data_IF_030117011385
#
_entry.id   IF_030117011385
#
_cell.length_a   1.000
_cell.length_b   1.000
_cell.length_c   1.000
_cell.angle_alpha   90.00
_cell.angle_beta   90.00
_cell.angle_gamma   90.00
#
_symmetry.space_group_name_H-M   'P 1'
#
loop_
_entity.id
_entity.type
_entity.pdbx_description
1 polymer ?
#
# COMPACT_ATOMS: atom_id res chain seq x y z
N UNK A 1 -16.34 33.55 21.28
CA UNK A 1 -16.36 32.28 20.71
C UNK A 1 -15.07 32.22 20.05
N UNK A 2 -14.38 31.13 20.14
CA UNK A 2 -13.42 30.70 19.41
C UNK A 2 -14.11 29.54 18.60
N UNK A 3 -13.86 29.86 17.10
CA UNK A 3 -14.10 29.15 16.11
C UNK A 3 -12.92 28.07 16.08
N UNK A 4 -13.73 27.02 16.53
CA UNK A 4 -12.78 25.69 15.96
C UNK A 4 -12.58 25.87 14.44
N UNK A 5 -11.06 26.14 14.36
CA UNK A 5 -10.50 25.86 12.88
C UNK A 5 -10.96 24.18 12.67
N UNK A 6 -12.02 23.72 12.24
CA UNK A 6 -12.03 22.15 11.76
C UNK A 6 -11.41 22.21 10.09
N UNK A 7 -9.52 22.00 10.44
CA UNK A 7 -9.12 21.33 9.16
C UNK A 7 -9.79 20.08 8.86
N UNK A 8 -10.47 19.81 8.05
CA UNK A 8 -10.64 18.99 7.52
C UNK A 8 -10.28 17.81 6.81
N UNK A 9 -9.73 16.93 6.32
CA UNK A 9 -8.80 16.68 5.34
C UNK A 9 -9.19 17.23 4.11
N UNK A 10 -8.06 17.34 3.03
CA UNK A 10 -7.93 18.00 1.97
C UNK A 10 -8.71 17.58 1.08
N UNK A 11 -9.91 18.16 0.43
CA UNK A 11 -10.78 16.91 -0.57
C UNK A 11 -9.87 16.34 -1.45
N UNK A 12 -10.18 15.83 -2.12
CA UNK A 12 -9.50 15.50 -3.60
C UNK A 12 -9.99 16.21 -4.75
N UNK A 13 -9.20 16.48 -5.60
CA UNK A 13 -9.68 17.52 -7.01
C UNK A 13 -10.13 15.76 -7.62
N UNK A 14 -11.21 16.28 -8.79
CA UNK A 14 -11.85 15.02 -9.28
C UNK A 14 -11.06 14.31 -10.28
N UNK A 15 -9.43 15.26 -10.64
CA UNK A 15 -8.65 14.10 -11.01
C UNK A 15 -7.78 13.16 -10.49
N UNK A 16 -7.90 13.92 -8.92
CA UNK A 16 -7.25 13.29 -7.96
C UNK A 16 -7.94 11.75 -7.16
N UNK A 17 -9.23 11.89 -7.42
CA UNK A 17 -10.54 10.95 -6.92
C UNK A 17 -10.37 9.83 -8.00
N UNK A 18 -9.94 9.95 -9.61
CA UNK A 18 -9.86 9.43 -10.46
C UNK A 18 -8.86 8.55 -10.62
N UNK A 19 -7.88 9.54 -10.36
CA UNK A 19 -5.94 8.41 -10.34
C UNK A 19 -6.50 7.59 -8.77
N UNK A 20 -6.57 7.99 -7.76
CA UNK A 20 -7.03 7.24 -6.82
C UNK A 20 -7.54 5.98 -7.13
N UNK A 21 -8.63 5.66 -7.18
CA UNK A 21 -9.97 4.17 -8.06
C UNK A 21 -8.88 3.61 -9.02
N UNK A 22 -8.01 4.59 -10.30
CA UNK A 22 -7.22 3.68 -11.19
C UNK A 22 -6.68 3.18 -10.56
N UNK A 23 -5.72 3.85 -9.77
CA UNK A 23 -4.33 2.70 -8.16
C UNK A 23 -4.90 1.94 -7.70
N UNK A 24 -6.59 2.30 -7.63
CA UNK A 24 -7.06 0.87 -6.57
C UNK A 24 -7.43 -0.43 -7.18
N UNK A 25 -7.88 -0.10 -8.59
CA UNK A 25 -8.42 -0.90 -9.65
C UNK A 25 -7.12 -1.79 -10.06
N UNK A 26 -5.92 -0.96 -10.43
CA UNK A 26 -5.21 -1.63 -11.12
C UNK A 26 -4.32 -2.39 -9.81
N UNK A 27 -3.88 -1.89 -8.72
CA UNK A 27 -3.57 -2.53 -7.61
C UNK A 27 -3.92 -3.95 -7.33
N UNK A 28 -5.82 -4.07 -7.13
CA UNK A 28 -6.48 -5.73 -7.09
C UNK A 28 -6.50 -6.02 -8.24
N UNK A 29 -6.57 -5.95 -9.43
CA UNK A 29 -6.69 -6.46 -10.88
C UNK A 29 -5.09 -7.16 -11.16
N UNK A 30 -3.89 -6.48 -10.72
CA UNK A 30 -2.71 -6.79 -10.41
C UNK A 30 -2.56 -8.12 -9.66
N UNK A 31 -2.78 -8.12 -8.27
CA UNK A 31 -2.66 -8.78 -7.46
C UNK A 31 -3.93 -10.19 -8.15
N UNK A 32 -4.98 -10.40 -8.72
CA UNK A 32 -5.47 -11.07 -8.72
C UNK A 32 -5.29 -12.07 -9.98
N UNK A 33 -4.80 -11.14 -10.88
CA UNK A 33 -4.07 -12.00 -12.12
C UNK A 33 -2.52 -12.39 -11.58
N UNK A 34 -2.13 -12.45 -10.85
CA UNK A 34 -1.03 -12.74 -10.05
C UNK A 34 -1.14 -14.39 -9.71
N UNK A 35 -2.31 -13.83 -8.90
CA UNK A 35 -3.17 -15.16 -8.33
C UNK A 35 -3.21 -16.24 -9.02
N UNK A 36 -3.90 -16.07 -10.61
CA UNK A 36 -4.58 -16.76 -11.64
C UNK A 36 -3.11 -16.76 -12.19
N UNK A 37 -1.80 -16.63 -12.21
CA UNK A 37 -1.12 -16.83 -12.92
C UNK A 37 -0.61 -16.17 -14.35
N UNK A 38 -1.68 -15.23 -14.74
CA UNK A 38 -1.86 -14.17 -16.10
C UNK A 38 -0.44 -13.70 -15.85
N UNK A 39 -0.22 -13.62 -16.95
CA UNK A 39 1.12 -13.15 -17.80
C UNK A 39 2.33 -12.16 -16.13
N UNK A 40 2.99 -12.92 -15.22
CA UNK A 40 3.26 -12.58 -14.28
C UNK A 40 4.37 -11.07 -14.81
N UNK A 41 5.03 -10.79 -15.68
CA UNK A 41 5.79 -10.03 -16.12
C UNK A 41 4.68 -8.83 -15.97
N UNK A 42 3.66 -8.53 -16.71
CA UNK A 42 2.91 -7.80 -16.97
C UNK A 42 1.99 -6.95 -15.84
N UNK A 43 1.33 -8.35 -14.98
CA UNK A 43 0.77 -7.85 -13.73
C UNK A 43 1.38 -7.68 -12.62
N UNK A 44 2.57 -7.60 -12.89
CA UNK A 44 3.59 -7.09 -11.55
C UNK A 44 3.99 -5.53 -11.79
N UNK A 45 4.15 -4.92 -12.94
CA UNK A 45 4.47 -3.68 -12.65
C UNK A 45 2.83 -3.26 -12.62
N UNK A 46 1.82 -3.75 -13.21
CA UNK A 46 0.16 -3.26 -12.95
C UNK A 46 0.28 -2.29 -11.81
N UNK A 47 0.64 -3.94 -10.69
CA UNK A 47 0.54 -3.71 -9.36
C UNK A 47 1.35 -2.91 -8.93
N UNK A 48 2.63 -2.87 -9.24
CA UNK A 48 3.86 -1.83 -8.53
C UNK A 48 2.71 -0.65 -8.83
N UNK A 49 2.45 0.45 -10.27
CA UNK A 49 1.82 1.45 -10.72
C UNK A 49 0.90 1.35 -9.97
N UNK A 50 0.16 0.68 -9.75
CA UNK A 50 -1.73 0.83 -8.79
C UNK A 50 -1.02 1.02 -7.17
N UNK A 51 0.02 0.26 -6.79
CA UNK A 51 0.31 0.68 -5.61
C UNK A 51 0.74 1.45 -5.21
N UNK A 52 1.51 2.29 -6.25
CA UNK A 52 2.46 3.72 -5.93
C UNK A 52 1.45 4.79 -5.84
N UNK A 53 0.42 4.61 -7.24
CA UNK A 53 -0.76 5.57 -7.51
C UNK A 53 -1.32 5.59 -6.30
N UNK A 54 -2.21 4.64 -5.70
CA UNK A 54 -2.89 4.45 -4.60
C UNK A 54 -2.25 4.84 -3.35
N UNK A 55 -0.94 4.26 -2.57
CA UNK A 55 -0.42 4.94 -1.82
C UNK A 55 0.22 6.35 -1.52
N UNK A 56 0.52 6.62 -2.95
CA UNK A 56 0.76 8.40 -3.23
C UNK A 56 -0.66 9.48 -3.00
N UNK A 57 -1.14 8.56 -3.83
CA UNK A 57 -2.68 9.86 -3.11
C UNK A 57 -3.31 9.66 -2.11
N UNK A 58 -3.22 8.29 -1.23
CA UNK A 58 -3.39 8.33 0.21
C UNK A 58 -2.47 9.06 0.96
N UNK A 59 -1.31 9.35 0.81
CA UNK A 59 -0.07 10.25 1.30
C UNK A 59 -0.34 11.56 1.39
N UNK A 60 -0.89 12.02 -0.29
CA UNK A 60 -1.17 13.04 -0.21
C UNK A 60 -2.82 13.67 0.35
N UNK A 61 -3.82 13.06 1.01
CA UNK A 61 -4.51 13.26 1.58
C UNK A 61 -4.55 13.36 3.18
N UNK A 62 -3.01 13.05 3.87
CA UNK A 62 -2.77 13.24 5.37
C UNK A 62 -3.63 14.13 5.84
N UNK A 63 -4.13 13.64 7.06
CA UNK A 63 -4.97 14.57 7.77
C UNK A 63 -4.12 15.09 8.59
N UNK A 64 -4.03 16.79 8.57
CA UNK A 64 -2.87 17.39 9.21
C UNK A 64 -3.98 18.48 10.43
N UNK A 65 -4.86 18.03 11.06
CA UNK A 65 -5.90 18.81 12.29
C UNK A 65 -4.98 18.10 13.28
N UNK A 66 -5.31 18.65 14.28
CA UNK A 66 -5.23 19.00 16.08
C UNK A 66 -5.62 17.62 16.52
N UNK A 67 -6.31 16.74 16.24
CA UNK A 67 -7.27 15.81 16.61
C UNK A 67 -5.66 14.54 17.01
N UNK A 68 -6.01 14.06 17.82
CA UNK A 68 -4.55 13.27 18.28
C UNK A 68 -5.54 11.65 17.99
N UNK A 69 -6.17 11.53 18.27
CA UNK A 69 -6.77 10.17 17.46
C UNK A 69 -6.78 10.04 15.91
N UNK A 70 -7.39 11.14 15.10
CA UNK A 70 -6.79 10.74 13.95
C UNK A 70 -5.63 10.84 13.17
N UNK A 71 -5.17 11.71 14.11
CA UNK A 71 -3.32 11.78 13.75
C UNK A 71 -2.36 10.84 13.83
N UNK A 72 -3.06 9.52 14.90
CA UNK A 72 -2.52 7.99 15.32
C UNK A 72 -2.78 7.54 14.22
N UNK A 73 -4.37 7.43 13.99
CA UNK A 73 -4.95 6.74 12.88
C UNK A 73 -4.39 6.60 11.21
N UNK A 74 -3.83 8.03 11.03
CA UNK A 74 -3.21 8.32 9.94
C UNK A 74 -1.73 7.99 9.94
N UNK A 75 -1.40 7.57 11.39
CA UNK A 75 0.00 7.28 10.72
C UNK A 75 0.00 5.88 10.62
N UNK A 76 -1.12 4.94 11.41
CA UNK A 76 -0.79 3.44 11.11
C UNK A 76 -1.46 2.87 9.53
N UNK A 77 -2.33 4.03 9.19
CA UNK A 77 -2.45 4.00 7.42
C UNK A 77 -1.21 4.17 6.50
N UNK A 78 -0.52 5.00 7.00
CA UNK A 78 0.83 5.59 5.96
C UNK A 78 1.79 4.06 6.66
N UNK A 79 1.46 3.10 7.63
CA UNK A 79 2.91 2.14 7.78
C UNK A 79 2.09 1.37 6.76
N UNK A 80 0.14 0.61 7.04
CA UNK A 80 -0.23 -0.02 5.74
C UNK A 80 0.34 0.52 4.26
N UNK A 81 0.36 1.69 3.88
CA UNK A 81 1.19 2.06 2.88
C UNK A 81 2.69 1.39 2.41
N UNK A 82 3.10 1.79 3.17
CA UNK A 82 5.07 0.90 3.11
C UNK A 82 4.85 -0.63 3.16
N UNK A 83 4.26 -1.43 3.83
CA UNK A 83 3.45 -2.66 3.95
C UNK A 83 3.69 -2.94 2.13
N UNK A 84 2.48 -2.14 1.84
CA UNK A 84 1.72 -2.50 0.27
C UNK A 84 3.08 -1.82 -0.76
N UNK A 85 3.88 -0.97 -0.55
CA UNK A 85 5.26 -0.92 -1.47
C UNK A 85 6.02 -1.83 -1.24
N UNK A 86 6.45 -2.61 -0.14
CA UNK A 86 6.81 -3.97 0.07
C UNK A 86 6.66 -4.92 -0.30
N UNK A 87 5.54 -4.63 -0.52
CA UNK A 87 5.00 -6.10 -1.40
C UNK A 87 4.63 -5.63 -2.52
N UNK A 88 4.73 -4.61 -3.17
CA UNK A 88 5.14 -4.85 -4.85
C UNK A 88 6.70 -4.85 -5.09
N UNK A 89 7.44 -4.15 -4.44
CA UNK A 89 9.33 -4.36 -4.14
C UNK A 89 9.23 -6.03 -4.36
N UNK A 90 8.87 -6.98 -3.33
CA UNK A 90 8.53 -7.92 -3.74
C UNK A 90 8.21 -9.33 -4.81
N UNK A 91 6.84 -8.25 -5.05
CA UNK A 91 6.14 -8.88 -6.04
C UNK A 91 7.58 -9.12 -7.42
N UNK A 92 8.00 -7.64 -7.69
CA UNK A 92 8.88 -7.32 -8.77
C UNK A 92 9.81 -8.12 -8.78
N UNK A 93 10.59 -7.97 -7.57
CA UNK A 93 11.68 -9.14 -7.24
C UNK A 93 11.44 -10.58 -7.56
N UNK A 94 10.45 -11.02 -7.03
CA UNK A 94 9.81 -12.36 -7.40
C UNK A 94 9.28 -12.76 -9.11
N UNK A 95 8.91 -11.95 -9.81
CA UNK A 95 9.18 -11.99 -11.06
C UNK A 95 10.11 -11.69 -12.20
N UNK A 96 11.21 -10.53 -11.92
CA UNK A 96 12.42 -10.21 -12.24
C UNK A 96 13.75 -10.43 -11.67
N UNK A 97 14.03 -11.08 -10.76
CA UNK A 97 15.15 -11.82 -9.60
C UNK A 97 16.21 -10.85 -10.04
N UNK A 98 16.01 -9.58 -9.86
CA UNK A 98 16.99 -8.50 -9.78
C UNK A 98 18.43 -8.83 -8.64
N UNK A 99 17.87 -9.48 -7.50
CA UNK A 99 18.55 -9.28 -5.97
C UNK A 99 18.71 -10.58 -6.02
N UNK A 100 18.59 -11.86 -6.55
CA UNK A 100 18.86 -13.41 -6.59
C UNK A 100 19.94 -13.68 -6.99
N UNK A 101 21.20 -12.61 -7.92
CA UNK A 101 22.29 -13.35 -7.94
C UNK A 101 23.14 -12.70 -7.24
N UNK A 102 22.88 -12.11 -6.42
CA UNK A 102 23.52 -11.32 -5.38
C UNK A 102 23.35 -12.43 -3.70
N UNK A 103 22.44 -13.33 -4.19
CA UNK A 103 22.45 -14.18 -3.14
C UNK A 103 22.76 -15.71 -3.84
N UNK A 104 23.17 -15.88 -4.57
CA UNK A 104 23.67 -16.92 -5.34
C UNK A 104 25.29 -17.53 -5.22
N UNK A 105 25.68 -16.74 -4.38
CA UNK A 105 27.31 -16.59 -4.04
C UNK A 105 27.55 -17.77 -2.84
N UNK A 106 26.92 -18.01 -1.77
CA UNK A 106 26.45 -19.00 -0.63
C UNK A 106 25.02 -19.38 -0.29
N UNK A 107 25.03 -20.55 -0.04
CA UNK A 107 24.05 -22.39 0.31
C UNK A 107 23.17 -21.16 1.04
N UNK A 108 23.71 -20.42 2.14
CA UNK A 108 23.33 -20.26 3.11
C UNK A 108 22.57 -18.68 2.40
N UNK A 109 23.16 -18.08 1.87
CA UNK A 109 22.50 -16.79 1.48
C UNK A 109 20.93 -17.00 0.66
N UNK A 110 21.54 -17.94 -0.46
CA UNK A 110 20.36 -19.21 -1.45
C UNK A 110 19.12 -18.97 -0.23
N UNK A 111 19.18 -19.67 0.72
CA UNK A 111 18.67 -20.36 1.99
C UNK A 111 17.54 -18.82 2.60
N UNK A 112 18.23 -18.50 3.01
CA UNK A 112 17.56 -16.60 3.34
C UNK A 112 17.03 -15.87 2.19
N UNK A 113 17.43 -15.82 1.08
CA UNK A 113 16.99 -15.46 -0.48
C UNK A 113 15.20 -15.89 -0.39
N UNK A 114 15.56 -17.41 -0.44
CA UNK A 114 14.25 -18.52 -0.73
C UNK A 114 13.32 -18.41 0.64
N UNK A 115 13.85 -18.31 1.81
CA UNK A 115 12.84 -18.08 2.79
C UNK A 115 12.17 -16.69 3.29
N UNK A 116 12.84 -15.60 2.96
CA UNK A 116 12.25 -14.50 3.46
C UNK A 116 11.88 -13.16 2.45
N UNK A 117 12.48 -13.51 0.52
CA UNK A 117 12.38 -12.45 -0.54
C UNK A 117 11.63 -13.43 -0.96
N UNK A 118 11.67 -14.59 -1.58
CA UNK A 118 10.98 -15.42 -2.72
C UNK A 118 9.58 -15.63 -2.72
N UNK A 119 8.29 -15.20 -3.23
CA UNK A 119 7.07 -15.64 -2.93
C UNK A 119 6.51 -15.06 -2.03
N UNK A 120 7.56 -14.07 -0.92
CA UNK A 120 6.94 -13.82 0.87
C UNK A 120 5.58 -12.44 0.03
N UNK A 121 5.63 -11.23 -0.97
CA UNK A 121 4.94 -11.01 -1.22
C UNK A 121 3.67 -10.40 -0.69
N UNK A 122 3.38 -11.74 -0.93
CA UNK A 122 1.84 -11.95 0.39
C UNK A 122 1.61 -11.22 1.53
N UNK A 123 2.52 -11.69 2.73
CA UNK A 123 2.51 -11.47 4.03
C UNK A 123 2.59 -9.79 4.17
N UNK A 124 3.41 -9.10 3.13
CA UNK A 124 2.82 -7.31 3.80
C UNK A 124 1.74 -6.99 3.09
N UNK A 125 1.42 -7.85 1.69
CA UNK A 125 0.17 -7.04 1.35
C UNK A 125 -0.88 -7.48 2.58
N UNK A 126 -1.15 -8.31 2.70
CA UNK A 126 -1.90 -9.00 4.12
C UNK A 126 -2.28 -8.26 5.40
N UNK A 127 -1.21 -7.98 5.50
CA UNK A 127 -0.88 -6.82 6.62
C UNK A 127 -1.14 -5.34 6.44
N UNK A 128 -0.63 -4.73 5.23
CA UNK A 128 -1.30 -3.80 4.73
C UNK A 128 -2.85 -3.51 4.51
N UNK A 129 -3.64 -4.37 3.99
CA UNK A 129 -4.95 -4.63 3.82
C UNK A 129 -5.57 -4.64 5.04
N UNK A 130 -5.19 -5.26 6.13
CA UNK A 130 -5.82 -5.08 7.55
C UNK A 130 -5.75 -4.14 7.48
N UNK A 131 -4.49 -3.84 7.92
CA UNK A 131 -4.16 -1.76 8.93
C UNK A 131 -5.18 -1.00 7.49
N UNK A 132 -5.17 -0.86 6.67
CA UNK A 132 -5.95 -0.14 5.75
C UNK A 132 -7.76 -0.58 5.98
N UNK A 133 -8.21 -1.59 5.97
CA UNK A 133 -9.63 -1.82 6.37
C UNK A 133 -10.05 -0.88 7.52
N UNK A 134 -9.38 -1.49 8.62
CA UNK A 134 -9.48 -1.19 10.04
C UNK A 134 -9.27 0.56 10.52
N UNK A 135 -7.92 0.83 9.34
CA UNK A 135 -7.84 2.73 9.76
C UNK A 135 -8.92 3.12 9.01
N UNK A 136 -9.32 3.05 7.88
CA UNK A 136 -10.55 3.23 6.90
C UNK A 136 -11.82 3.46 7.68
N UNK A 137 -12.24 2.24 8.65
CA UNK A 137 -13.62 2.60 8.79
C UNK A 137 -13.35 3.11 10.75
N UNK A 138 -12.44 3.29 11.12
CA UNK A 138 -11.79 4.10 12.40
C UNK A 138 -12.08 5.45 12.41
N UNK A 139 -11.63 5.88 10.76
CA UNK A 139 -11.65 7.17 10.68
C UNK A 139 -12.62 8.18 10.05
N UNK A 140 -13.45 7.14 9.61
CA UNK A 140 -14.94 7.22 9.17
C UNK A 140 -15.75 7.18 10.25
N UNK A 141 -15.83 6.54 11.13
CA UNK A 141 -16.34 6.37 12.63
C UNK A 141 -15.91 7.87 13.61
N UNK A 142 -14.67 8.10 13.77
CA UNK A 142 -14.56 9.06 14.29
C UNK A 142 -14.81 10.24 14.03
N UNK A 143 -14.98 10.38 12.22
CA UNK A 143 -15.22 11.95 11.35
C UNK A 143 -16.89 12.01 11.57
N UNK A 144 -17.59 10.91 11.47
CA UNK A 144 -18.97 10.84 11.79
C UNK A 144 -19.58 11.15 13.21
N UNK A 145 -18.81 11.29 14.06
CA UNK A 145 -19.13 11.88 15.42
C UNK A 145 -19.22 13.41 15.63
N UNK A 146 -18.07 13.83 14.76
CA UNK A 146 -18.37 15.22 14.81
C UNK A 146 -19.11 16.34 13.95
#
# INVERSE_FOLDING_TARGET
>A
MMKRNRKKMKPLNRMQSVAFIIGAVLMVTGVGCVVFGLIPKVTAVCFAVGTTTFTGMEAWQRYRGSDPTLRRLTGIMMFGNVCFVLSALLMLENVYQWVYPLFTSSIDLLTVYVRYIHNNWVVPLLVGAILQIYTMHRISHEMAKK
#
